data_IF_388226393088
#
_entry.id   IF_388226393088
#
_cell.length_a   1.000
_cell.length_b   1.000
_cell.length_c   1.000
_cell.angle_alpha   90.00
_cell.angle_beta   90.00
_cell.angle_gamma   90.00
#
_symmetry.space_group_name_H-M   'P 1'
#
loop_
_entity.id
_entity.type
_entity.pdbx_description
1 polymer ?
#
# COMPACT_ATOMS: atom_id res chain seq x y z
N UNK A 1 12.35 -12.54 -14.28
CA UNK A 1 11.27 -12.37 -13.82
C UNK A 1 11.19 -11.49 -12.26
N UNK A 2 11.67 -10.40 -12.17
CA UNK A 2 11.85 -10.18 -10.63
C UNK A 2 10.83 -9.43 -9.71
N UNK A 3 10.53 -10.01 -9.19
CA UNK A 3 8.70 -9.61 -8.31
C UNK A 3 9.00 -9.16 -6.97
N UNK A 4 8.06 -8.58 -6.62
CA UNK A 4 8.43 -8.04 -5.10
C UNK A 4 7.74 -6.41 -4.74
N UNK A 5 7.34 -6.44 -3.13
CA UNK A 5 7.17 -4.67 -3.07
C UNK A 5 8.22 -4.16 -3.64
N UNK A 6 7.35 -2.51 -3.56
CA UNK A 6 8.26 -1.39 -4.15
C UNK A 6 9.39 -0.74 -3.75
N UNK A 7 10.48 -0.44 -4.03
CA UNK A 7 11.76 -0.24 -3.25
C UNK A 7 12.75 -0.90 -2.50
N UNK A 8 12.69 -2.31 -2.87
CA UNK A 8 13.55 -3.76 -1.97
C UNK A 8 14.75 -3.84 -3.38
N UNK A 9 14.63 -2.68 -4.25
CA UNK A 9 16.19 -3.07 -5.04
C UNK A 9 15.85 -3.76 -6.52
N UNK A 10 14.73 -3.82 -7.12
CA UNK A 10 14.57 -4.95 -8.37
C UNK A 10 15.25 -4.70 -9.50
N UNK A 11 15.13 -3.29 -9.68
CA UNK A 11 15.47 -2.56 -11.06
C UNK A 11 16.90 -2.02 -10.69
N UNK A 12 17.32 -1.82 -9.37
CA UNK A 12 18.94 -2.16 -9.12
C UNK A 12 19.37 -3.49 -9.82
N UNK A 13 19.17 -4.30 -9.07
CA UNK A 13 19.57 -5.69 -9.23
C UNK A 13 19.68 -5.88 -10.74
N UNK A 14 18.83 -5.50 -11.69
CA UNK A 14 18.50 -5.68 -12.62
C UNK A 14 19.32 -5.09 -13.72
N UNK A 15 20.19 -3.85 -13.62
CA UNK A 15 20.94 -2.92 -13.89
C UNK A 15 22.81 -3.79 -13.33
N UNK A 16 22.25 -3.94 -11.95
CA UNK A 16 23.80 -4.80 -11.49
C UNK A 16 23.55 -6.18 -12.52
N UNK A 17 22.93 -6.90 -12.61
CA UNK A 17 22.99 -8.06 -13.38
C UNK A 17 23.12 -7.80 -15.21
N UNK A 18 22.79 -7.18 -15.52
CA UNK A 18 22.72 -5.95 -16.81
C UNK A 18 24.71 -5.78 -16.98
N UNK A 19 25.02 -5.08 -16.02
CA UNK A 19 26.56 -4.67 -16.22
C UNK A 19 27.66 -6.24 -16.21
N UNK A 20 26.65 -7.46 -15.12
CA UNK A 20 28.03 -8.74 -14.71
C UNK A 20 27.85 -9.31 -15.80
N UNK A 21 26.60 -9.25 -16.82
CA UNK A 21 26.32 -9.95 -18.26
C UNK A 21 27.32 -9.93 -19.17
N UNK A 22 27.42 -7.92 -18.69
CA UNK A 22 28.73 -7.66 -19.77
C UNK A 22 30.39 -6.91 -19.29
N UNK A 23 30.20 -7.73 -18.63
CA UNK A 23 31.80 -7.26 -17.78
C UNK A 23 32.63 -7.50 -19.37
N UNK A 24 33.73 -6.95 -18.66
CA UNK A 24 34.91 -7.08 -19.56
C UNK A 24 35.90 -8.29 -19.41
N UNK A 25 35.77 -8.78 -20.55
CA UNK A 25 36.19 -10.43 -20.38
C UNK A 25 35.48 -11.76 -21.00
N UNK A 26 34.02 -11.35 -20.94
CA UNK A 26 32.66 -12.28 -20.40
C UNK A 26 32.08 -12.29 -19.40
N UNK A 27 30.63 -12.50 -19.41
CA UNK A 27 29.70 -12.63 -17.92
C UNK A 27 30.60 -13.03 -16.79
N UNK A 28 30.51 -11.84 -15.96
CA UNK A 28 31.04 -12.11 -14.32
C UNK A 28 30.76 -11.44 -13.30
N UNK A 29 30.07 -12.24 -12.29
CA UNK A 29 29.86 -11.55 -10.85
C UNK A 29 30.77 -10.92 -10.17
N UNK A 30 31.71 -10.64 -10.87
CA UNK A 30 33.42 -9.58 -10.68
C UNK A 30 33.21 -8.94 -11.76
N UNK A 31 32.47 -7.58 -11.55
CA UNK A 31 32.62 -6.68 -13.02
C UNK A 31 33.22 -5.79 -12.47
N UNK A 32 33.92 -4.51 -12.89
CA UNK A 32 34.06 -3.49 -12.83
C UNK A 32 32.97 -2.37 -12.91
N UNK A 33 32.92 -1.78 -11.57
CA UNK A 33 31.76 -0.94 -11.54
C UNK A 33 32.38 0.34 -12.80
N UNK A 34 33.44 0.89 -12.74
CA UNK A 34 33.82 1.89 -13.37
C UNK A 34 34.34 1.58 -14.92
N UNK A 35 34.02 0.15 -15.59
CA UNK A 35 34.08 0.26 -16.81
C UNK A 35 33.78 0.73 -17.71
N UNK A 36 33.36 0.95 -19.20
CA UNK A 36 33.33 2.11 -20.12
C UNK A 36 31.44 1.75 -19.83
N UNK A 37 30.71 0.52 -20.12
CA UNK A 37 29.20 -0.19 -20.21
C UNK A 37 29.12 0.08 -18.44
N UNK A 38 29.59 0.09 -17.57
CA UNK A 38 28.97 0.07 -16.14
C UNK A 38 28.27 2.13 -15.72
N UNK A 39 29.69 2.58 -16.47
CA UNK A 39 29.20 3.98 -16.91
C UNK A 39 28.30 4.74 -17.32
N UNK A 40 28.30 3.94 -18.87
CA UNK A 40 27.03 4.41 -19.92
C UNK A 40 25.75 4.04 -19.23
N UNK A 41 25.73 2.98 -18.63
CA UNK A 41 24.63 2.98 -17.47
C UNK A 41 24.22 3.10 -16.38
N UNK A 42 24.98 3.60 -15.65
CA UNK A 42 24.70 4.54 -14.67
C UNK A 42 24.13 6.30 -15.09
N UNK A 43 24.85 6.68 -16.20
CA UNK A 43 24.41 7.66 -16.57
C UNK A 43 23.03 7.57 -17.81
N UNK A 44 22.45 6.53 -18.03
CA UNK A 44 21.16 6.06 -18.35
C UNK A 44 21.35 6.66 -20.33
N UNK A 45 22.42 6.22 -20.70
CA UNK A 45 22.82 6.55 -22.00
C UNK A 45 23.80 5.16 -22.99
N UNK A 46 22.98 3.75 -21.61
CA UNK A 46 23.60 2.77 -22.46
C UNK A 46 22.84 2.29 -23.86
N UNK A 47 23.73 1.66 -24.76
CA UNK A 47 23.39 1.37 -25.81
C UNK A 47 22.99 -0.37 -25.64
N UNK A 48 23.54 -0.83 -24.93
CA UNK A 48 24.19 -2.08 -25.00
C UNK A 48 22.54 -2.71 -23.79
N UNK A 49 22.17 -1.89 -22.90
CA UNK A 49 20.81 -1.88 -21.55
C UNK A 49 20.08 -1.21 -22.14
N UNK A 50 19.17 -1.27 -22.58
CA UNK A 50 17.37 -0.67 -22.51
C UNK A 50 16.74 -0.62 -21.52
N UNK A 51 16.34 0.53 -20.70
CA UNK A 51 15.68 0.70 -19.23
C UNK A 51 14.30 0.94 -20.34
N UNK A 52 13.42 0.57 -19.90
CA UNK A 52 12.04 0.64 -20.25
C UNK A 52 11.21 1.04 -19.34
N UNK A 53 10.16 1.97 -18.90
CA UNK A 53 8.87 2.06 -17.47
C UNK A 53 7.97 1.67 -18.15
N UNK A 54 7.23 0.51 -17.83
CA UNK A 54 5.73 -0.03 -18.18
C UNK A 54 4.82 0.88 -17.90
N UNK A 55 4.93 1.92 -16.54
CA UNK A 55 3.96 2.48 -16.38
C UNK A 55 3.98 3.97 -17.23
N UNK A 56 4.86 4.76 -17.41
CA UNK A 56 5.36 5.61 -18.83
C UNK A 56 4.75 5.18 -20.20
N UNK A 57 5.18 3.70 -20.42
CA UNK A 57 5.21 3.08 -22.32
C UNK A 57 4.31 1.82 -21.99
N UNK A 58 2.84 2.29 -22.31
CA UNK A 58 1.93 0.85 -22.03
C UNK A 58 1.54 0.49 -23.31
N UNK A 59 2.11 1.06 -24.49
CA UNK A 59 1.70 0.87 -25.73
C UNK A 59 2.08 -0.38 -26.60
N UNK A 60 1.31 -1.37 -27.62
CA UNK A 60 2.02 -1.75 -28.62
C UNK A 60 3.12 -1.45 -29.59
N UNK A 61 3.39 -0.20 -29.61
CA UNK A 61 4.12 0.24 -30.75
C UNK A 61 5.49 0.54 -29.93
N UNK A 62 5.46 0.47 -28.35
CA UNK A 62 6.98 0.75 -28.25
C UNK A 62 7.63 -0.88 -27.99
N UNK A 63 6.71 -1.51 -27.60
CA UNK A 63 7.30 -2.90 -27.39
C UNK A 63 7.26 -3.52 -28.39
N UNK A 64 6.99 -3.17 -29.89
CA UNK A 64 7.14 -3.62 -31.52
C UNK A 64 8.36 -3.41 -31.33
N UNK A 65 9.26 -1.96 -31.39
CA UNK A 65 10.44 -1.05 -30.92
C UNK A 65 11.44 -1.65 -31.15
N UNK A 66 10.74 -2.23 -29.51
CA UNK A 66 12.05 -3.23 -28.41
C UNK A 66 12.50 -4.44 -29.28
N UNK A 67 11.47 -5.08 -29.70
CA UNK A 67 11.71 -6.42 -30.31
C UNK A 67 12.48 -6.18 -31.66
N UNK A 68 12.12 -4.92 -32.15
CA UNK A 68 12.93 -4.71 -33.53
C UNK A 68 14.52 -4.55 -33.14
N UNK A 69 14.74 -3.54 -32.00
CA UNK A 69 16.02 -3.88 -31.36
C UNK A 69 17.20 -4.65 -31.18
N UNK A 70 15.89 -5.41 -29.89
CA UNK A 70 16.79 -6.54 -29.88
C UNK A 70 17.64 -7.75 -30.85
N UNK A 71 16.96 -8.09 -32.07
CA UNK A 71 17.24 -8.63 -32.95
C UNK A 71 18.60 -8.15 -33.62
N UNK A 72 19.11 -6.61 -32.94
CA UNK A 72 20.25 -6.19 -33.80
C UNK A 72 21.59 -6.47 -32.51
N UNK A 73 22.42 -7.27 -32.92
CA UNK A 73 23.58 -7.86 -32.10
C UNK A 73 24.00 -6.49 -31.34
N UNK A 74 24.42 -5.99 -29.75
CA UNK A 74 25.41 -5.26 -29.29
C UNK A 74 26.47 -4.96 -30.01
N UNK A 75 26.36 -4.01 -30.33
CA UNK A 75 28.36 -3.19 -30.92
C UNK A 75 29.25 -3.19 -29.27
N UNK A 76 29.23 -3.10 -28.11
CA UNK A 76 29.39 -3.25 -27.12
C UNK A 76 29.09 -4.06 -26.54
N UNK A 77 30.01 -5.12 -25.93
CA UNK A 77 29.38 -6.15 -24.97
C UNK A 77 29.16 -7.57 -25.30
N UNK A 78 28.49 -8.34 -24.44
CA UNK A 78 28.35 -9.70 -24.91
C UNK A 78 26.75 -9.37 -25.44
N UNK A 79 25.93 -9.31 -24.56
CA UNK A 79 24.22 -9.33 -24.56
C UNK A 79 23.31 -7.62 -24.72
N UNK A 80 22.71 -7.89 -25.49
CA UNK A 80 21.56 -6.70 -25.34
C UNK A 80 21.01 -6.95 -24.49
N UNK A 81 20.74 -6.13 -23.47
CA UNK A 81 19.40 -6.48 -22.34
C UNK A 81 18.65 -5.63 -22.16
N UNK A 82 17.05 -5.98 -22.20
CA UNK A 82 16.21 -5.23 -22.03
C UNK A 82 15.58 -5.23 -20.63
N UNK A 83 15.48 -4.03 -19.76
CA UNK A 83 14.94 -4.23 -18.69
C UNK A 83 13.79 -2.91 -18.58
N UNK A 84 12.44 -3.97 -18.56
CA UNK A 84 10.99 -3.65 -18.31
C UNK A 84 10.67 -3.57 -16.72
N UNK A 85 10.74 -2.38 -16.06
CA UNK A 85 10.12 -1.91 -15.18
C UNK A 85 8.85 -1.62 -15.06
N UNK A 86 8.16 -1.93 -14.31
CA UNK A 86 6.18 -1.99 -13.52
C UNK A 86 5.56 -2.92 -14.73
N UNK A 87 6.82 -3.94 -15.36
CA UNK A 87 6.12 -4.59 -16.84
C UNK A 87 4.48 -4.95 -16.65
N UNK A 88 3.53 -4.99 -15.38
CA UNK A 88 2.49 -5.11 -15.14
C UNK A 88 1.38 -4.38 -15.59
N UNK A 89 2.02 -3.17 -15.97
CA UNK A 89 0.98 -1.93 -16.23
C UNK A 89 1.31 -2.28 -18.14
N UNK A 90 1.80 -3.14 -18.72
CA UNK A 90 1.70 -2.55 -20.27
C UNK A 90 0.25 -3.48 -20.72
N UNK A 91 0.04 -3.13 -21.80
CA UNK A 91 -1.60 -3.69 -22.15
C UNK A 91 -1.14 -5.02 -22.18
N UNK A 92 -2.51 -5.76 -22.81
CA UNK A 92 -2.41 -7.34 -23.38
C UNK A 92 -2.44 -7.11 -24.73
N UNK A 93 -2.39 -6.22 -25.54
CA UNK A 93 -1.28 -6.45 -26.75
C UNK A 93 -0.01 -6.33 -26.79
N UNK A 94 0.22 -5.41 -25.99
CA UNK A 94 1.65 -5.59 -25.88
C UNK A 94 2.25 -6.37 -25.34
N UNK A 95 1.88 -7.04 -24.03
CA UNK A 95 2.67 -8.58 -23.85
C UNK A 95 2.44 -9.24 -24.83
N UNK A 96 1.29 -9.77 -25.97
CA UNK A 96 1.13 -10.67 -26.41
C UNK A 96 2.32 -10.71 -27.67
N UNK A 97 2.83 -9.24 -27.85
CA UNK A 97 3.83 -8.73 -29.18
C UNK A 97 5.10 -9.46 -28.74
N UNK A 98 5.84 -9.66 -27.24
CA UNK A 98 6.49 -10.13 -26.47
C UNK A 98 6.91 -11.29 -26.62
N UNK A 99 5.59 -12.32 -26.59
CA UNK A 99 5.33 -13.56 -26.28
C UNK A 99 6.75 -14.56 -27.58
N UNK A 100 6.29 -13.74 -29.03
CA UNK A 100 7.33 -14.61 -29.76
C UNK A 100 8.57 -14.38 -29.82
N UNK A 101 9.02 -13.15 -29.69
CA UNK A 101 10.41 -13.20 -29.04
C UNK A 101 11.45 -13.92 -27.67
N UNK A 102 10.43 -14.05 -26.65
CA UNK A 102 10.08 -14.53 -25.35
C UNK A 102 10.22 -16.67 -25.52
N UNK A 103 9.51 -17.30 -27.05
CA UNK A 103 9.46 -18.29 -27.11
C UNK A 103 10.92 -18.72 -27.99
N UNK A 104 11.18 -17.48 -28.96
CA UNK A 104 12.54 -17.68 -29.41
C UNK A 104 13.67 -16.50 -29.23
N UNK A 105 14.19 -16.19 -28.54
CA UNK A 105 15.18 -15.50 -27.83
C UNK A 105 16.21 -15.12 -28.59
N UNK A 106 16.71 -13.98 -29.53
CA UNK A 106 17.82 -13.71 -30.23
C UNK A 106 19.57 -14.37 -29.20
N UNK A 107 20.26 -15.23 -29.44
CA UNK A 107 21.31 -15.76 -28.34
C UNK A 107 21.72 -14.63 -27.59
N UNK A 108 22.34 -13.28 -28.63
CA UNK A 108 22.55 -12.41 -27.57
C UNK A 108 21.40 -11.53 -26.69
N UNK A 109 20.06 -11.60 -26.76
CA UNK A 109 19.00 -10.65 -26.32
C UNK A 109 18.74 -11.36 -24.87
N UNK A 110 18.53 -10.72 -23.78
CA UNK A 110 18.04 -10.61 -22.70
C UNK A 110 17.19 -10.05 -22.37
N UNK A 111 16.11 -10.08 -21.71
CA UNK A 111 14.81 -9.89 -20.89
C UNK A 111 14.67 -10.19 -19.78
N UNK A 112 15.10 -8.55 -18.87
CA UNK A 112 14.63 -8.52 -17.63
C UNK A 112 13.35 -8.10 -17.21
N UNK A 113 12.38 -8.34 -16.72
CA UNK A 113 10.73 -8.11 -16.52
C UNK A 113 11.23 -7.51 -14.60
N UNK A 114 10.48 -6.85 -14.13
CA UNK A 114 10.49 -6.21 -12.90
C UNK A 114 8.62 -5.55 -12.53
N UNK A 115 8.54 -6.36 -11.52
CA UNK A 115 7.20 -5.90 -10.79
C UNK A 115 6.80 -5.79 -9.92
N UNK A 116 5.95 -4.98 -9.20
CA UNK A 116 5.14 -5.02 -7.79
C UNK A 116 4.02 -5.99 -7.55
N UNK A 117 3.48 -6.30 -8.99
CA UNK A 117 1.79 -7.07 -8.81
C UNK A 117 2.21 -8.36 -10.31
N UNK A 118 2.89 -9.53 -9.19
CA UNK A 118 3.40 -10.59 -10.25
C UNK A 118 1.66 -11.19 -10.64
N UNK A 119 0.53 -11.06 -10.05
CA UNK A 119 -0.61 -11.14 -10.24
C UNK A 119 -1.27 -10.52 -11.70
N UNK A 120 -0.84 -9.40 -12.06
CA UNK A 120 -1.50 -9.03 -13.27
C UNK A 120 -0.61 -9.25 -14.82
N UNK A 121 0.54 -9.66 -14.09
CA UNK A 121 1.37 -10.70 -15.31
C UNK A 121 0.71 -11.68 -16.04
N UNK A 122 0.29 -11.82 -17.07
CA UNK A 122 0.07 -13.47 -17.74
C UNK A 122 0.87 -14.37 -17.91
N UNK A 123 0.30 -15.57 -17.33
CA UNK A 123 0.59 -16.72 -17.07
C UNK A 123 1.44 -17.52 -18.39
N UNK A 124 1.08 -16.48 -19.69
CA UNK A 124 2.42 -17.01 -20.67
C UNK A 124 3.41 -16.49 -20.58
N UNK A 125 3.49 -15.34 -19.92
CA UNK A 125 4.85 -14.64 -20.13
C UNK A 125 5.86 -15.23 -18.77
N UNK A 126 5.25 -15.74 -17.73
CA UNK A 126 5.53 -16.44 -16.05
C UNK A 126 6.35 -17.78 -16.92
N UNK A 127 5.39 -18.31 -17.20
CA UNK A 127 5.89 -19.09 -17.72
C UNK A 127 7.45 -19.56 -18.68
N UNK A 128 7.80 -18.66 -19.59
CA UNK A 128 8.81 -18.31 -20.05
C UNK A 128 9.33 -17.69 -19.29
N UNK A 129 9.55 -17.38 -18.16
CA UNK A 129 10.34 -16.53 -17.34
C UNK A 129 11.16 -17.28 -16.12
N UNK A 130 12.41 -16.97 -15.66
CA UNK A 130 12.95 -17.49 -14.38
C UNK A 130 12.32 -16.58 -13.60
N UNK A 131 11.65 -16.79 -12.55
CA UNK A 131 11.18 -15.92 -11.65
C UNK A 131 12.08 -15.89 -10.03
N UNK A 132 12.09 -14.92 -9.39
CA UNK A 132 12.99 -14.76 -8.49
C UNK A 132 12.30 -12.96 -7.70
N UNK A 133 11.81 -13.98 -6.55
CA UNK A 133 10.66 -12.93 -5.69
C UNK A 133 11.91 -12.34 -4.64
N UNK A 134 11.53 -11.07 -4.52
CA UNK A 134 12.69 -9.90 -4.06
C UNK A 134 11.26 -9.93 -2.33
N UNK A 135 11.64 -9.82 -0.98
CA UNK A 135 11.05 -9.85 0.00
C UNK A 135 11.70 -8.18 0.24
N UNK A 136 10.61 -8.01 1.88
CA UNK A 136 10.76 -7.03 2.31
C UNK A 136 11.94 -6.71 2.97
N UNK A 137 12.90 -5.80 3.07
CA UNK A 137 14.30 -5.97 3.43
C UNK A 137 14.01 -5.56 5.08
N UNK A 138 14.78 -6.07 6.12
CA UNK A 138 14.82 -5.79 7.39
C UNK A 138 15.03 -4.80 7.75
N UNK A 139 14.32 -4.60 9.14
CA UNK A 139 14.39 -3.35 9.73
C UNK A 139 15.61 -3.25 10.21
N UNK A 140 16.74 -4.25 11.07
CA UNK A 140 17.98 -3.92 10.58
C UNK A 140 18.92 -3.92 9.55
N UNK A 141 18.78 -4.42 8.38
CA UNK A 141 19.39 -4.20 7.60
C UNK A 141 19.37 -2.47 6.65
N UNK A 142 18.40 -2.12 7.05
CA UNK A 142 17.52 -0.95 6.44
C UNK A 142 18.40 0.09 7.53
N UNK A 143 18.58 0.17 9.09
CA UNK A 143 19.35 0.89 10.21
C UNK A 143 20.25 0.96 9.59
N UNK A 144 21.60 -0.51 9.10
CA UNK A 144 22.67 -0.47 8.95
C UNK A 144 23.16 0.37 8.17
N UNK A 145 22.22 0.24 6.95
CA UNK A 145 22.41 0.93 5.98
C UNK A 145 22.60 2.52 5.60
N UNK A 146 21.27 3.02 6.52
CA UNK A 146 20.85 4.41 6.95
C UNK A 146 22.30 4.92 7.79
N UNK A 147 22.74 4.18 8.89
CA UNK A 147 23.61 4.20 9.90
C UNK A 147 24.74 4.77 8.92
N UNK A 148 25.14 3.88 8.15
CA UNK A 148 26.64 3.57 7.09
C UNK A 148 26.16 5.22 6.48
N UNK A 149 25.69 5.93 5.67
CA UNK A 149 25.49 6.98 5.09
C UNK A 149 25.57 7.79 5.67
N UNK A 150 25.17 8.15 7.18
CA UNK A 150 25.05 9.38 8.13
C UNK A 150 26.64 9.04 8.41
N UNK A 151 26.92 8.12 9.21
CA UNK A 151 28.86 8.05 9.00
C UNK A 151 29.39 8.92 7.58
N UNK A 152 28.89 8.41 6.65
CA UNK A 152 30.30 8.80 5.77
C UNK A 152 29.82 10.52 5.48
N UNK A 153 28.51 11.06 6.01
CA UNK A 153 28.21 12.38 5.80
C UNK A 153 28.53 13.14 6.82
N UNK A 154 28.73 12.62 7.90
CA UNK A 154 29.74 13.43 9.23
C UNK A 154 28.79 14.11 9.73
N UNK A 155 27.42 13.20 9.80
CA UNK A 155 26.21 13.97 10.15
C UNK A 155 26.25 12.68 11.49
N UNK A 156 25.78 13.54 12.90
CA UNK A 156 25.40 12.50 14.22
C UNK A 156 24.53 12.41 14.19
N UNK A 157 24.09 11.25 14.90
CA UNK A 157 22.60 10.80 14.47
C UNK A 157 22.64 9.92 16.48
N UNK A 158 21.04 9.94 16.91
CA UNK A 158 20.52 8.96 18.00
C UNK A 158 20.74 7.49 17.29
N UNK A 159 20.64 6.62 17.48
CA UNK A 159 20.43 5.14 17.48
C UNK A 159 18.63 4.88 16.96
N UNK A 160 17.81 6.09 18.19
CA UNK A 160 16.09 5.83 18.39
C UNK A 160 15.47 6.45 17.09
N UNK A 161 16.46 7.65 16.61
CA UNK A 161 16.29 7.89 15.40
C UNK A 161 16.48 7.07 14.16
N UNK A 162 17.41 6.90 13.74
CA UNK A 162 17.68 5.52 12.60
C UNK A 162 16.31 4.29 12.59
N UNK A 163 16.22 3.84 13.71
CA UNK A 163 14.88 3.05 14.29
C UNK A 163 13.85 3.25 13.87
N UNK A 164 13.50 4.64 13.98
CA UNK A 164 12.13 4.84 13.65
C UNK A 164 11.72 5.14 12.22
N UNK A 165 12.83 6.05 11.55
CA UNK A 165 13.04 5.73 9.83
C UNK A 165 12.92 4.61 9.68
N UNK A 166 13.72 3.51 9.68
CA UNK A 166 13.77 2.13 9.52
C UNK A 166 11.90 1.64 9.28
N UNK A 167 11.68 2.01 10.36
CA UNK A 167 10.36 1.31 11.01
C UNK A 167 9.58 2.30 9.68
N UNK A 168 9.52 3.24 9.72
CA UNK A 168 8.29 3.90 9.06
C UNK A 168 8.12 3.98 7.10
N UNK A 169 10.37 3.27 7.00
CA UNK A 169 10.39 2.42 5.78
C UNK A 169 9.64 1.46 5.00
N UNK A 170 8.99 0.77 6.22
CA UNK A 170 8.16 -0.62 6.34
C UNK A 170 8.87 -1.41 4.91
N UNK A 171 10.55 -1.87 5.27
CA UNK A 171 11.27 -2.96 4.16
C UNK A 171 11.54 -2.42 3.02
N UNK A 172 11.60 -0.81 2.67
CA UNK A 172 11.56 -0.56 1.30
C UNK A 172 13.08 0.43 1.57
N UNK A 173 13.85 0.10 1.34
CA UNK A 173 15.40 1.19 0.94
C UNK A 173 15.28 2.30 0.82
N UNK A 174 14.60 2.72 -0.72
CA UNK A 174 14.00 3.81 -1.36
C UNK A 174 13.32 4.84 -0.43
N UNK A 175 12.26 4.57 0.28
CA UNK A 175 11.37 5.13 1.31
C UNK A 175 12.14 5.74 1.92
N UNK A 176 13.11 4.36 3.13
CA UNK A 176 14.01 4.10 4.04
C UNK A 176 14.86 5.66 3.44
N UNK A 177 15.73 5.91 2.59
CA UNK A 177 16.62 7.14 1.80
C UNK A 177 16.05 8.23 1.73
N UNK A 178 14.97 8.63 1.03
CA UNK A 178 14.05 9.70 1.29
C UNK A 178 13.56 10.11 2.49
N UNK A 179 12.96 9.27 3.44
CA UNK A 179 12.63 9.53 4.55
C UNK A 179 13.80 10.54 5.31
N UNK A 180 14.90 10.02 5.21
CA UNK A 180 16.37 10.31 5.91
C UNK A 180 16.67 11.23 4.98
N UNK A 181 16.44 11.86 3.79
CA UNK A 181 16.80 13.20 3.57
C UNK A 181 16.19 13.91 3.98
N UNK A 182 15.10 13.88 3.76
CA UNK A 182 13.88 14.51 4.80
C UNK A 182 14.47 14.93 6.08
N UNK A 183 14.72 13.71 7.02
CA UNK A 183 15.23 14.31 8.31
C UNK A 183 16.32 14.83 7.98
N UNK A 184 17.15 14.48 7.27
CA UNK A 184 18.85 15.81 7.32
C UNK A 184 18.26 17.27 7.01
N UNK A 185 17.13 17.08 6.27
CA UNK A 185 16.62 18.62 5.92
C UNK A 185 15.80 19.33 7.12
N UNK A 186 15.62 19.03 7.41
CA UNK A 186 14.96 19.34 8.88
C UNK A 186 15.78 19.65 10.13
N UNK A 187 16.43 18.79 10.50
CA UNK A 187 17.50 18.58 11.33
C UNK A 187 18.66 19.14 11.20
N UNK A 188 19.14 19.22 10.03
CA UNK A 188 20.33 19.87 9.75
C UNK A 188 21.50 18.44 10.26
N UNK A 189 22.68 19.28 11.07
CA UNK A 189 23.73 17.91 11.27
C UNK A 189 23.34 17.08 12.36
N UNK A 190 22.76 17.09 13.01
CA UNK A 190 22.51 16.15 14.12
C UNK A 190 20.80 15.66 14.52
N UNK A 191 20.81 14.65 14.01
CA UNK A 191 19.49 13.83 13.70
C UNK A 191 19.19 13.70 15.49
N UNK A 192 18.34 13.85 16.12
CA UNK A 192 17.59 13.34 17.21
C UNK A 192 16.70 12.85 17.29
N UNK A 193 15.86 12.29 18.09
CA UNK A 193 14.27 11.30 17.83
C UNK A 193 13.25 12.38 17.68
N UNK A 194 13.15 13.49 18.80
CA UNK A 194 12.26 14.23 18.51
C UNK A 194 12.49 15.59 16.95
N UNK A 195 13.21 15.58 16.51
CA UNK A 195 13.11 16.30 15.42
C UNK A 195 12.91 15.42 14.52
N UNK A 196 13.22 14.18 14.49
CA UNK A 196 12.63 12.75 13.01
C UNK A 196 10.77 12.74 13.64
N UNK A 197 10.35 12.72 14.82
CA UNK A 197 9.38 12.55 14.79
C UNK A 197 8.39 13.84 14.16
N UNK A 198 9.11 15.07 14.70
CA UNK A 198 7.87 16.23 13.87
C UNK A 198 8.42 16.10 12.30
N UNK A 199 9.65 16.21 12.32
CA UNK A 199 10.20 16.04 10.44
C UNK A 199 9.15 15.34 9.58
N UNK A 200 9.13 13.97 10.50
CA UNK A 200 8.22 12.94 9.59
C UNK A 200 6.54 12.77 9.73
N UNK A 201 6.41 13.40 10.73
CA UNK A 201 4.83 13.31 11.61
C UNK A 201 4.89 11.81 12.23
N UNK A 202 5.55 11.50 12.91
CA UNK A 202 5.27 10.19 13.66
C UNK A 202 4.62 10.18 14.57
N UNK A 203 3.96 9.47 14.91
CA UNK A 203 2.90 9.23 16.09
C UNK A 203 3.69 8.39 16.90
N UNK A 204 4.02 9.08 18.49
CA UNK A 204 4.82 8.20 19.32
C UNK A 204 3.88 7.16 20.47
N UNK A 205 4.42 6.27 20.63
CA UNK A 205 3.64 5.21 21.42
C UNK A 205 3.08 5.16 22.39
N UNK A 206 3.40 6.67 23.18
CA UNK A 206 2.74 7.49 24.41
C UNK A 206 1.49 7.82 24.08
N UNK A 207 0.93 8.47 22.73
CA UNK A 207 0.14 9.18 22.00
C UNK A 207 -1.34 8.21 21.92
N UNK A 208 -0.52 6.71 21.48
CA UNK A 208 -1.39 5.09 21.14
C UNK A 208 -1.90 4.72 22.73
N UNK A 209 -0.87 4.77 23.46
CA UNK A 209 -1.43 4.04 25.05
C UNK A 209 -2.52 5.26 25.87
N UNK A 210 -2.06 6.80 25.09
CA UNK A 210 -3.02 7.62 25.27
C UNK A 210 -4.36 7.72 25.53
N UNK A 211 -4.74 7.18 23.84
CA UNK A 211 -5.84 6.88 23.22
C UNK A 211 -6.41 5.87 23.60
N UNK A 212 -5.47 4.63 23.98
CA UNK A 212 -6.49 3.62 24.63
C UNK A 212 -7.20 3.77 26.43
N UNK A 213 -6.22 4.36 26.92
CA UNK A 213 -6.38 4.99 28.34
C UNK A 213 -7.52 5.58 28.13
N UNK A 214 -8.01 6.97 27.01
CA UNK A 214 -8.94 7.65 27.31
C UNK A 214 -10.59 6.67 26.74
N UNK A 215 -10.27 5.45 25.94
CA UNK A 215 -11.42 4.67 25.86
C UNK A 215 -11.81 4.02 27.24
N UNK A 216 -10.48 3.39 27.48
CA UNK A 216 -10.67 2.48 29.35
C UNK A 216 -11.98 3.41 30.49
N UNK A 217 -11.15 4.76 30.62
CA UNK A 217 -11.75 5.86 31.22
C UNK A 217 -12.33 6.63 31.06
N UNK A 218 -13.20 6.43 29.86
CA UNK A 218 -14.52 6.74 28.96
C UNK A 218 -14.04 8.56 29.19
N UNK A 219 -13.00 8.93 28.87
CA UNK A 219 -12.79 9.89 28.48
C UNK A 219 -12.82 10.81 27.62
N UNK A 220 -13.95 11.07 27.65
CA UNK A 220 -14.50 12.16 26.24
C UNK A 220 -13.38 13.90 26.25
N UNK A 221 -12.76 14.23 26.99
CA UNK A 221 -12.21 15.22 26.78
C UNK A 221 -11.25 15.03 26.66
N UNK A 222 -10.09 14.13 26.87
CA UNK A 222 -8.79 13.66 26.78
C UNK A 222 -8.52 13.27 25.14
N UNK A 223 -9.74 12.33 24.92
CA UNK A 223 -10.14 12.19 23.51
C UNK A 223 -10.29 13.13 22.60
N UNK A 224 -11.16 14.57 22.71
CA UNK A 224 -11.21 15.15 21.88
C UNK A 224 -9.59 16.15 21.98
N UNK A 225 -9.15 16.34 22.67
CA UNK A 225 -7.66 17.04 22.76
C UNK A 225 -6.95 16.55 22.18
N UNK A 226 -6.54 14.80 22.26
CA UNK A 226 -5.84 13.64 21.59
C UNK A 226 -5.99 13.98 19.96
N UNK A 227 -7.41 13.91 19.61
CA UNK A 227 -7.46 13.97 18.02
C UNK A 227 -7.03 15.50 17.53
N UNK A 228 -7.24 16.61 18.19
CA UNK A 228 -7.01 17.65 17.73
C UNK A 228 -5.29 17.79 17.76
N UNK A 229 -4.71 17.03 18.51
CA UNK A 229 -3.15 17.13 18.41
C UNK A 229 -2.63 16.30 17.13
N UNK A 230 -3.40 15.16 16.75
CA UNK A 230 -2.66 14.58 15.40
C UNK A 230 -2.83 15.49 14.93
N UNK A 231 -4.37 16.43 14.74
CA UNK A 231 -4.76 17.25 13.21
C UNK A 231 -3.84 18.49 13.20
N UNK A 232 -3.12 18.15 14.59
CA UNK A 232 -2.11 19.87 14.59
C UNK A 232 -0.80 19.07 14.40
N UNK A 233 -0.38 18.75 14.39
CA UNK A 233 0.90 17.70 14.23
C UNK A 233 0.55 17.56 12.20
N UNK A 234 -0.72 17.79 11.60
CA UNK A 234 -0.42 17.38 10.66
C UNK A 234 -0.61 16.14 9.99
N UNK A 235 -0.94 15.04 10.57
CA UNK A 235 -0.93 13.60 10.48
C UNK A 235 -1.81 13.17 10.10
N UNK A 236 -1.78 12.73 8.39
CA UNK A 236 -2.87 12.04 7.78
C UNK A 236 -3.70 11.05 9.28
N UNK A 237 -5.20 11.01 8.81
CA UNK A 237 -5.70 10.13 9.64
C UNK A 237 -5.83 8.98 9.33
N UNK A 238 -5.71 8.46 7.85
CA UNK A 238 -5.42 7.25 7.87
C UNK A 238 -4.19 6.27 8.59
N UNK A 239 -3.15 7.33 8.63
CA UNK A 239 -1.63 6.83 9.06
C UNK A 239 -2.05 6.67 10.66
N UNK A 240 -2.95 7.64 11.24
CA UNK A 240 -3.48 7.49 12.60
C UNK A 240 -3.89 6.21 12.81
N UNK A 241 -5.17 5.80 11.78
CA UNK A 241 -5.88 4.76 12.22
C UNK A 241 -5.01 3.20 11.78
N UNK A 242 -4.07 3.34 10.80
CA UNK A 242 -3.09 2.91 10.87
C UNK A 242 -2.48 2.18 12.22
N UNK A 243 -1.97 2.88 12.91
CA UNK A 243 -1.33 2.90 14.03
C UNK A 243 -1.97 3.23 15.20
N UNK A 244 -3.75 2.85 15.15
CA UNK A 244 -4.07 2.28 16.28
C UNK A 244 -4.76 0.94 16.15
N UNK A 245 -4.42 0.85 14.74
CA UNK A 245 -4.89 -0.80 14.64
C UNK A 245 -3.54 -1.65 15.00
N UNK A 246 -2.49 -1.06 14.62
CA UNK A 246 -0.73 -1.99 15.27
C UNK A 246 -1.15 -1.69 16.65
N UNK A 247 -1.49 -0.50 17.29
CA UNK A 247 -1.10 -0.52 18.85
C UNK A 247 -2.10 -1.88 19.43
N UNK A 248 -3.18 -1.51 18.90
CA UNK A 248 -4.63 -3.08 19.47
C UNK A 248 -4.07 -4.15 19.08
N UNK A 249 -3.50 -4.46 18.25
CA UNK A 249 -2.85 -5.34 17.70
C UNK A 249 -1.76 -6.17 18.30
N UNK A 250 -0.79 -5.23 19.16
CA UNK A 250 0.03 -5.65 19.50
C UNK A 250 -0.13 -5.34 21.14
N UNK A 251 -0.89 -4.96 21.67
CA UNK A 251 -1.39 -5.36 23.04
C UNK A 251 -2.54 -6.89 22.84
N UNK A 252 -2.73 -7.29 21.70
CA UNK A 252 -3.49 -8.43 21.70
C UNK A 252 -2.62 -8.99 21.28
N UNK A 253 -0.73 -9.61 21.14
CA UNK A 253 -0.61 -9.81 20.99
C UNK A 253 0.39 -10.22 22.60
N UNK A 254 0.83 -8.84 23.36
CA UNK A 254 1.63 -9.22 24.51
C UNK A 254 0.57 -9.71 25.42
N UNK A 255 -0.57 -10.23 25.21
CA UNK A 255 -2.09 -10.89 26.23
C UNK A 255 -1.59 -12.64 25.69
N UNK A 256 -1.02 -13.21 24.73
CA UNK A 256 -0.94 -14.58 24.22
C UNK A 256 0.64 -14.86 24.93
N UNK A 257 0.10 -16.41 25.13
CA UNK A 257 1.24 -17.03 26.01
C UNK A 257 2.14 -17.20 24.44
N UNK A 258 4.16 -16.80 24.89
CA UNK A 258 4.88 -16.25 24.08
C UNK A 258 4.91 -15.37 22.84
N UNK A 259 3.57 -14.51 23.02
CA UNK A 259 3.44 -13.64 22.23
C UNK A 259 4.38 -12.29 21.91
N UNK A 260 5.15 -11.72 23.14
CA UNK A 260 6.15 -11.35 22.71
C UNK A 260 7.23 -11.67 22.48
N UNK A 261 7.60 -12.70 21.78
CA UNK A 261 8.46 -12.66 20.39
C UNK A 261 7.94 -12.03 19.04
N UNK A 262 6.28 -11.79 18.83
CA UNK A 262 6.00 -11.54 17.82
C UNK A 262 6.20 -9.95 17.91
N UNK A 263 6.47 -8.63 19.17
CA UNK A 263 6.28 -7.67 19.12
C UNK A 263 8.43 -7.25 18.67
N UNK A 264 8.24 -6.60 17.72
CA UNK A 264 9.26 -6.00 16.79
C UNK A 264 9.96 -4.63 17.58
N UNK A 265 10.08 -4.58 18.82
CA UNK A 265 10.47 -3.60 19.89
C UNK A 265 11.24 -3.79 20.64
N UNK A 266 11.82 -2.93 21.23
CA UNK A 266 12.87 -3.04 22.32
C UNK A 266 11.95 -3.80 24.11
N UNK A 267 13.08 -3.67 24.84
CA UNK A 267 12.52 -4.55 25.75
C UNK A 267 11.54 -3.74 26.80
N UNK A 268 11.71 -2.70 26.77
CA UNK A 268 10.70 -1.64 27.93
C UNK A 268 9.33 -1.09 27.18
N UNK A 269 9.34 -1.32 25.83
CA UNK A 269 8.07 -0.93 25.03
C UNK A 269 6.94 -2.22 25.30
N UNK A 270 8.35 -3.24 24.79
CA UNK A 270 7.46 -4.84 25.39
C UNK A 270 6.65 -5.19 26.76
N UNK A 271 7.31 -4.74 27.61
CA UNK A 271 6.73 -4.21 28.98
C UNK A 271 5.58 -3.79 29.30
N UNK A 272 5.45 -2.29 28.79
CA UNK A 272 4.29 -1.11 28.82
C UNK A 272 3.33 -2.27 28.44
N UNK A 273 3.25 -2.82 26.53
CA UNK A 273 2.57 -3.49 26.54
C UNK A 273 1.77 -4.79 26.91
N UNK A 274 3.00 -5.29 27.84
CA UNK A 274 2.38 -6.47 28.76
C UNK A 274 0.90 -6.06 29.68
N UNK A 275 1.58 -4.94 29.99
CA UNK A 275 0.96 -4.68 31.36
C UNK A 275 -0.29 -4.28 30.86
N UNK A 276 -0.07 -3.18 29.72
CA UNK A 276 -1.35 -2.64 29.25
C UNK A 276 -2.01 -3.46 28.56
N UNK A 277 -1.78 -5.00 28.49
CA UNK A 277 -2.80 -6.13 27.64
C UNK A 277 -3.43 -6.59 29.23
N UNK A 278 -3.01 -6.58 30.42
CA UNK A 278 -3.94 -6.90 31.38
C UNK A 278 -4.93 -6.00 31.69
N UNK A 279 -5.01 -5.11 31.06
CA UNK A 279 -6.21 -4.00 31.70
C UNK A 279 -7.54 -4.16 30.35
N UNK A 280 -7.14 -4.88 29.39
CA UNK A 280 -7.92 -5.56 28.74
C UNK A 280 -8.83 -6.73 28.45
N UNK A 281 -10.09 -6.40 28.86
CA UNK A 281 -10.80 -7.84 28.18
C UNK A 281 -10.28 -8.67 26.28
N UNK A 282 -10.29 -9.39 26.08
CA UNK A 282 -9.28 -9.80 24.87
C UNK A 282 -10.26 -9.97 23.87
N UNK A 283 -11.98 -9.77 24.06
CA UNK A 283 -13.15 -9.87 23.06
C UNK A 283 -13.10 -8.17 23.48
N UNK A 284 -12.95 -7.03 24.08
CA UNK A 284 -13.18 -6.07 23.82
C UNK A 284 -12.37 -5.11 22.64
N UNK A 285 -11.05 -6.05 23.06
CA UNK A 285 -9.59 -5.74 22.02
C UNK A 285 -9.88 -5.99 20.56
N UNK A 286 -10.44 -7.40 20.05
CA UNK A 286 -11.29 -8.26 19.19
C UNK A 286 -12.38 -7.57 18.62
N UNK A 287 -12.97 -6.46 19.42
CA UNK A 287 -14.26 -5.67 18.75
C UNK A 287 -13.68 -4.28 18.42
N UNK A 288 -12.71 -3.68 19.28
CA UNK A 288 -12.54 -2.75 18.31
C UNK A 288 -11.03 -2.71 17.13
N UNK A 289 -10.95 -3.98 17.33
CA UNK A 289 -9.70 -4.53 16.31
C UNK A 289 -10.87 -4.23 14.62
N UNK A 290 -12.26 -5.05 15.13
CA UNK A 290 -13.11 -4.97 14.08
C UNK A 290 -13.37 -3.72 13.44
N UNK A 291 -14.23 -2.52 14.71
CA UNK A 291 -14.15 -1.60 13.86
C UNK A 291 -13.43 -0.15 13.45
N UNK A 292 -11.93 -1.09 13.80
CA UNK A 292 -11.06 -0.18 13.10
C UNK A 292 -10.57 -0.70 11.50
N UNK A 293 -11.09 -2.15 11.27
CA UNK A 293 -10.77 -2.89 10.37
C UNK A 293 -11.92 -2.20 9.24
N UNK A 294 -13.31 -2.65 9.63
CA UNK A 294 -13.96 -1.75 9.04
C UNK A 294 -13.88 -0.39 8.10
N UNK A 295 -13.64 0.07 9.05
CA UNK A 295 -13.06 1.78 8.87
C UNK A 295 -11.97 2.04 7.83
N UNK A 296 -10.53 1.33 8.57
CA UNK A 296 -9.21 1.37 7.09
C UNK A 296 -9.94 0.63 5.65
N UNK A 297 -10.78 0.21 5.52
CA UNK A 297 -11.07 -0.12 4.05
C UNK A 297 -11.58 1.17 3.88
N UNK A 298 -12.14 1.65 4.19
CA UNK A 298 -12.74 3.41 3.67
C UNK A 298 -12.52 4.65 3.53
N UNK A 299 -11.53 4.67 5.03
CA UNK A 299 -11.26 6.13 5.23
C UNK A 299 -9.97 6.63 4.07
N UNK A 300 -9.44 5.97 3.29
CA UNK A 300 -8.97 6.29 2.08
C UNK A 300 -9.66 7.08 1.05
N UNK A 301 -10.98 7.02 0.83
CA UNK A 301 -12.09 7.29 -0.06
C UNK A 301 -12.96 8.19 0.51
N UNK A 302 -13.09 8.53 2.17
CA UNK A 302 -13.70 9.42 2.63
C UNK A 302 -13.39 10.83 1.63
N UNK A 303 -14.60 11.55 1.80
CA UNK A 303 -14.39 12.96 1.75
C UNK A 303 -13.96 13.73 2.48
N UNK A 304 -14.22 13.13 3.65
CA UNK A 304 -13.44 14.08 5.41
C UNK A 304 -13.02 12.84 5.85
N UNK A 305 -11.54 12.27 5.96
CA UNK A 305 -11.07 11.19 6.59
C UNK A 305 -10.89 11.50 8.43
N UNK A 306 -10.70 13.02 8.76
CA UNK A 306 -10.17 13.28 10.04
C UNK A 306 -11.99 13.32 10.70
N UNK A 307 -13.15 13.56 9.96
CA UNK A 307 -14.24 13.37 10.31
C UNK A 307 -14.94 11.77 10.75
N UNK A 308 -14.21 10.79 9.93
CA UNK A 308 -14.30 9.58 10.28
C UNK A 308 -13.19 8.90 11.45
N UNK A 309 -12.47 9.70 11.50
CA UNK A 309 -11.15 8.98 12.24
C UNK A 309 -12.04 9.65 13.73
N UNK A 310 -12.59 10.75 14.31
CA UNK A 310 -13.24 11.20 15.37
C UNK A 310 -14.73 10.15 15.99
N UNK A 311 -15.59 9.95 14.41
CA UNK A 311 -16.30 9.33 14.67
C UNK A 311 -16.44 8.25 15.20
N UNK A 312 -15.38 7.56 14.89
CA UNK A 312 -14.42 6.04 15.15
C UNK A 312 -13.95 6.45 15.97
N UNK A 313 -13.27 7.20 17.16
CA UNK A 313 -12.87 6.96 18.23
C UNK A 313 -13.86 7.18 18.88
N UNK A 314 -15.11 8.28 19.07
CA UNK A 314 -16.21 8.29 19.81
C UNK A 314 -16.89 6.92 19.77
N UNK A 315 -16.99 6.06 18.66
CA UNK A 315 -17.60 5.21 19.33
C UNK A 315 -17.01 4.06 19.30
N UNK A 316 -15.65 4.01 19.83
CA UNK A 316 -15.05 3.25 20.49
C UNK A 316 -14.81 3.43 21.76
N UNK A 317 -14.85 4.78 22.24
CA UNK A 317 -15.22 5.37 23.54
C UNK A 317 -16.49 4.92 24.05
N UNK A 318 -17.50 4.89 23.49
CA UNK A 318 -18.95 4.69 24.22
C UNK A 318 -19.23 2.96 23.97
N UNK A 319 -18.08 2.43 23.40
CA UNK A 319 -18.28 0.86 23.18
C UNK A 319 -18.33 -0.06 24.74
N UNK A 320 -19.66 -0.32 25.27
CA UNK A 320 -19.96 -1.18 26.51
C UNK A 320 -18.65 -2.15 26.56
N UNK A 321 -18.52 -2.41 27.75
CA UNK A 321 -17.13 -3.48 27.89
C UNK A 321 -18.03 -4.82 27.64
N UNK A 322 -17.50 -5.77 27.32
CA UNK A 322 -18.09 -7.04 27.64
C UNK A 322 -18.47 -8.09 28.63
N UNK A 323 -19.73 -8.48 29.20
CA UNK A 323 -20.04 -9.16 30.76
C UNK A 323 -20.07 -10.39 30.27
N UNK A 324 -19.27 -10.96 31.16
CA UNK A 324 -19.56 -12.47 31.08
C UNK A 324 -21.04 -12.74 31.93
N UNK A 325 -21.75 -13.81 31.41
CA UNK A 325 -23.43 -14.22 31.93
C UNK A 325 -23.03 -14.77 33.43
N UNK A 326 -21.92 -15.12 33.36
CA UNK A 326 -21.61 -15.97 34.49
C UNK A 326 -21.89 -14.95 35.78
N UNK A 327 -21.30 -13.70 35.76
CA UNK A 327 -21.21 -12.50 36.58
C UNK A 327 -22.31 -11.79 36.30
N UNK A 328 -23.03 -12.01 35.90
CA UNK A 328 -24.25 -11.46 35.75
C UNK A 328 -25.72 -12.56 36.32
N UNK A 329 -25.31 -13.36 36.65
CA UNK A 329 -25.85 -14.41 37.06
C UNK A 329 -25.30 -14.50 38.60
N UNK A 330 -24.23 -14.50 38.77
CA UNK A 330 -23.27 -14.32 40.04
C UNK A 330 -23.78 -12.79 41.07
N UNK A 331 -23.91 -12.19 39.92
CA UNK A 331 -24.37 -10.31 40.47
C UNK A 331 -26.18 -10.27 40.86
N UNK A 332 -26.80 -11.45 40.23
CA UNK A 332 -28.24 -11.58 40.42
C UNK A 332 -28.84 -12.12 41.63
N UNK A 333 -27.42 -12.74 42.59
CA UNK A 333 -27.70 -13.14 43.92
C UNK A 333 -27.27 -12.39 45.42
N UNK A 334 -26.63 -11.23 44.73
CA UNK A 334 -26.95 -10.08 45.80
C UNK A 334 -27.45 -8.57 45.69
N UNK A 335 -28.51 -8.54 45.15
CA UNK A 335 -29.66 -7.27 45.30
C UNK A 335 -29.31 -6.37 45.78
N UNK A 336 -28.71 -5.31 45.70
CA UNK A 336 -28.58 -4.23 46.37
C UNK A 336 -30.28 -3.53 46.56
N UNK A 337 -30.54 -3.42 48.10
CA UNK A 337 -31.78 -2.88 48.49
C UNK A 337 -32.30 -1.72 47.97
N UNK A 338 -32.54 -1.35 46.56
CA UNK A 338 -32.87 0.01 46.16
C UNK A 338 -33.99 0.52 47.38
N UNK A 339 -33.74 1.13 47.54
CA UNK A 339 -34.66 2.29 48.55
C UNK A 339 -35.65 2.95 47.61
N UNK A 340 -36.78 2.27 46.96
CA UNK A 340 -37.81 3.06 46.17
C UNK A 340 -38.35 3.97 47.31
N UNK A 341 -38.16 5.18 47.75
CA UNK A 341 -38.41 6.00 48.22
C UNK A 341 -40.17 6.41 47.29
N UNK A 342 -41.32 5.78 48.41
CA UNK A 342 -43.00 5.78 47.67
C UNK A 342 -43.15 7.19 48.26
N UNK A 343 -43.46 8.05 47.18
CA UNK A 343 -44.16 9.16 48.03
C UNK A 343 -45.57 9.16 48.99
N UNK A 344 -45.77 9.10 49.78
CA UNK A 344 -47.29 9.07 50.37
C UNK A 344 -47.96 10.12 49.97
N UNK A 345 -49.09 10.01 49.01
CA UNK A 345 -50.03 10.48 48.95
C UNK A 345 -51.34 10.58 47.91
N UNK A 346 -51.80 9.35 47.56
CA UNK A 346 -53.39 9.97 46.37
C UNK A 346 -54.06 8.51 47.29
N UNK A 347 -55.03 9.25 47.29
CA UNK A 347 -56.12 8.44 47.87
C UNK A 347 -57.30 7.52 46.60
N UNK A 348 -57.68 6.25 47.12
CA UNK A 348 -58.68 5.51 46.63
C UNK A 348 -59.62 5.56 45.21
N UNK A 349 -59.39 4.57 45.28
CA UNK A 349 -60.63 4.11 43.92
C UNK A 349 -60.53 2.72 43.81
N UNK A 350 -62.00 1.92 44.21
CA UNK A 350 -62.11 0.48 44.69
C UNK A 350 -62.22 0.36 43.11
N UNK A 351 -62.46 -1.31 42.93
CA UNK A 351 -61.58 -2.28 41.89
C UNK A 351 -63.03 -2.95 41.05
N UNK A 352 -62.34 -2.90 39.36
CA UNK A 352 -63.01 -3.99 38.55
C UNK A 352 -62.61 -5.07 37.97
N UNK A 353 -63.02 -6.11 38.56
CA UNK A 353 -62.73 -7.58 37.67
C UNK A 353 -62.59 -7.63 36.65
N UNK A 354 -61.41 -8.55 35.86
CA UNK A 354 -61.83 -9.67 35.16
C UNK A 354 -60.00 -9.76 34.19
N UNK A 355 -60.29 -10.86 35.04
CA UNK A 355 -58.75 -12.16 34.69
C UNK A 355 -59.16 -12.30 32.77
N UNK A 356 -58.02 -12.26 32.07
CA UNK A 356 -57.89 -12.88 30.61
C UNK A 356 -57.10 -13.94 30.77
N UNK A 357 -57.93 -14.96 30.06
CA UNK A 357 -57.40 -16.45 29.83
C UNK A 357 -56.01 -16.89 29.13
N UNK A 358 -55.79 -17.82 28.84
CA UNK A 358 -54.43 -17.92 28.69
C UNK A 358 -54.06 -18.31 26.90
N UNK A 359 -53.62 -17.21 26.59
CA UNK A 359 -53.54 -17.56 24.92
C UNK A 359 -52.60 -18.70 24.76
N UNK A 360 -53.62 -20.01 23.67
CA UNK A 360 -53.20 -20.72 23.20
C UNK A 360 -51.77 -20.59 21.99
N UNK A 361 -51.05 -21.50 21.72
CA UNK A 361 -50.30 -22.01 21.17
C UNK A 361 -50.37 -22.16 20.17
N UNK A 362 -50.15 -21.07 18.99
CA UNK A 362 -50.02 -21.15 17.52
C UNK A 362 -49.05 -22.14 16.98
N UNK A 363 -49.43 -22.99 16.05
CA UNK A 363 -48.62 -24.07 15.69
C UNK A 363 -48.00 -23.47 14.42
N UNK A 364 -47.31 -24.03 14.60
CA UNK A 364 -45.40 -23.65 13.38
C UNK A 364 -46.09 -24.61 11.92
N UNK A 365 -46.06 -23.83 10.97
CA UNK A 365 -46.82 -23.96 9.65
C UNK A 365 -45.37 -23.73 8.93
N UNK A 366 -44.68 -25.06 8.45
CA UNK A 366 -43.90 -25.41 7.79
C UNK A 366 -43.86 -24.60 6.13
N UNK A 367 -43.19 -23.81 6.04
CA UNK A 367 -43.45 -23.44 4.09
C UNK A 367 -43.32 -24.59 3.46
N UNK A 368 -44.15 -24.99 2.40
CA UNK A 368 -44.04 -25.36 1.41
C UNK A 368 -42.62 -24.84 0.40
N UNK A 369 -42.55 -26.54 -0.55
CA UNK A 369 -41.59 -26.05 -1.50
C UNK A 369 -41.78 -25.24 -2.94
N UNK A 370 -42.13 -24.04 -2.82
CA UNK A 370 -42.20 -23.72 -4.16
C UNK A 370 -41.11 -24.54 -5.71
N UNK A 371 -41.31 -24.91 -6.45
CA UNK A 371 -41.29 -25.51 -7.42
C UNK A 371 -40.51 -24.70 -8.53
N UNK A 372 -39.51 -24.66 -9.23
CA UNK A 372 -38.66 -24.08 -9.91
C UNK A 372 -39.13 -23.62 -11.25
N UNK A 373 -39.41 -22.79 -11.48
CA UNK A 373 -39.80 -22.11 -12.83
C UNK A 373 -38.32 -22.02 -13.24
N UNK A 374 -38.57 -22.75 -14.72
CA UNK A 374 -37.35 -22.60 -15.78
C UNK A 374 -37.11 -20.86 -15.76
N UNK A 375 -35.72 -20.62 -16.39
CA UNK A 375 -35.53 -18.90 -16.35
C UNK A 375 -35.58 -18.50 -17.66
N UNK A 376 -36.51 -17.57 -17.97
CA UNK A 376 -36.62 -16.68 -19.28
C UNK A 376 -35.51 -15.77 -19.34
N UNK A 377 -35.47 -16.74 -20.99
CA UNK A 377 -34.46 -15.81 -21.93
C UNK A 377 -34.28 -14.52 -22.27
N UNK A 378 -33.57 -13.64 -21.50
CA UNK A 378 -33.21 -12.11 -22.19
C UNK A 378 -33.05 -11.92 -23.53
N UNK A 379 -33.82 -11.77 -24.46
CA UNK A 379 -33.82 -11.73 -25.83
C UNK A 379 -33.00 -10.02 -25.90
N UNK A 380 -32.12 -10.23 -26.59
CA UNK A 380 -31.03 -8.54 -26.95
C UNK A 380 -31.97 -7.69 -28.24
N UNK A 381 -32.14 -6.88 -28.00
CA UNK A 381 -32.74 -5.86 -28.99
C UNK A 381 -31.51 -6.13 -30.25
N UNK A 382 -32.04 -6.18 -31.51
CA UNK A 382 -31.87 -6.42 -32.93
C UNK A 382 -31.49 -5.13 -33.72
N UNK A 383 -30.81 -4.22 -33.67
CA UNK A 383 -30.97 -2.98 -34.20
C UNK A 383 -30.90 -3.70 -35.46
N UNK A 384 -32.00 -3.05 -36.50
CA UNK A 384 -32.10 -3.55 -37.67
C UNK A 384 -31.62 -2.00 -39.02
N UNK A 385 -30.59 -2.18 -39.21
CA UNK A 385 -29.94 -1.00 -39.94
C UNK A 385 -30.94 -1.07 -41.55
N UNK A 386 -31.71 -0.25 -41.76
CA UNK A 386 -32.26 -0.09 -42.90
C UNK A 386 -31.11 0.38 -43.86
N UNK A 387 -30.74 -0.70 -45.24
CA UNK A 387 -30.25 0.05 -46.03
C UNK A 387 -31.48 0.92 -47.29
N UNK A 388 -31.16 1.99 -47.71
CA UNK A 388 -31.78 2.92 -48.70
C UNK A 388 -30.93 3.64 -49.23
N UNK A 389 -30.28 3.47 -50.24
CA UNK A 389 -30.01 4.61 -51.30
C UNK A 389 -28.94 5.00 -51.60
N UNK A 390 -27.99 5.05 -51.96
CA UNK A 390 -26.80 5.41 -53.18
C UNK A 390 -27.31 6.56 -53.48
N UNK A 391 -26.53 7.70 -53.59
CA UNK A 391 -26.09 8.55 -55.21
C UNK A 391 -24.82 9.46 -54.73
N UNK A 392 -23.98 9.24 -55.22
CA UNK A 392 -22.91 10.62 -55.60
C UNK A 392 -22.95 11.54 -55.43
N UNK A 393 -21.57 11.81 -54.77
CA UNK A 393 -21.30 13.41 -55.15
C UNK A 393 -19.52 13.29 -54.70
N UNK A 394 -19.18 13.26 -56.18
CA UNK A 394 -17.46 13.56 -56.98
C UNK A 394 -16.73 13.99 -55.45
N UNK A 395 -15.37 13.48 -55.68
CA UNK A 395 -13.87 13.46 -54.97
C UNK A 395 -13.72 15.38 -55.89
N UNK A 396 -12.98 16.29 -54.74
CA UNK A 396 -11.98 17.17 -55.48
C UNK A 396 -10.62 16.69 -54.85
N UNK A 397 -10.32 16.73 -56.15
CA UNK A 397 -8.30 16.26 -56.99
C UNK A 397 -7.43 17.33 -55.97
N UNK A 398 -6.30 17.61 -55.47
CA UNK A 398 -5.53 18.03 -54.82
C UNK A 398 -5.08 19.03 -55.64
N UNK A 399 -5.09 20.40 -55.33
CA UNK A 399 -4.50 21.51 -55.68
C UNK A 399 -2.92 21.63 -55.77
N UNK A 400 -1.96 21.98 -56.13
CA UNK A 400 -0.74 21.95 -56.65
C UNK A 400 -0.02 23.22 -56.53
N UNK A 401 1.12 23.01 -55.56
CA UNK A 401 2.19 24.13 -55.31
C UNK A 401 2.39 24.73 -56.08
N UNK A 402 3.25 26.04 -55.84
CA UNK A 402 4.01 27.28 -57.05
C UNK A 402 5.35 26.99 -55.82
N UNK A 403 5.95 26.26 -56.83
CA UNK A 403 7.71 26.79 -56.65
C UNK A 403 8.04 28.61 -57.26
N UNK A 404 8.48 28.92 -56.62
CA UNK A 404 9.70 30.43 -56.98
C UNK A 404 10.50 30.36 -56.11
N UNK A 405 11.58 31.04 -55.60
CA UNK A 405 12.66 30.99 -57.01
C UNK A 405 14.10 31.70 -55.98
N UNK A 406 15.04 30.97 -56.71
CA UNK A 406 16.16 31.07 -56.21
C UNK A 406 16.23 32.53 -56.23
N UNK A 407 17.84 32.78 -55.19
CA UNK A 407 19.14 33.97 -55.45
C UNK A 407 20.01 33.37 -54.29
N UNK A 408 21.28 33.00 -54.81
CA UNK A 408 22.22 33.46 -54.74
C UNK A 408 22.80 33.81 -53.30
N UNK A 409 24.10 33.18 -53.08
CA UNK A 409 25.80 33.65 -52.23
C UNK A 409 26.22 34.82 -52.82
N UNK A 410 27.08 35.34 -52.05
CA UNK A 410 28.42 35.09 -51.34
C UNK A 410 28.98 35.47 -50.41
N UNK A 411 29.74 35.05 -49.91
CA UNK A 411 31.07 35.74 -49.40
C UNK A 411 31.21 36.69 -47.90
N UNK A 412 32.24 35.99 -47.03
CA UNK A 412 32.83 35.97 -46.40
C UNK A 412 33.31 37.37 -44.97
N UNK A 413 33.73 36.93 -44.44
CA UNK A 413 35.24 37.31 -43.65
C UNK A 413 35.44 37.56 -42.52
N UNK A 414 36.00 36.71 -41.64
CA UNK A 414 37.18 37.11 -40.17
C UNK A 414 36.58 37.86 -39.21
N UNK A 415 37.23 37.42 -38.32
CA UNK A 415 38.04 37.66 -37.23
C UNK A 415 37.05 38.72 -35.74
N UNK A 416 37.08 37.46 -35.12
CA UNK A 416 38.07 38.02 -33.49
C UNK A 416 37.74 36.81 -32.71
#
# INVERSE_FOLDING_TARGET
IFTGPRGVGKTTTARILAMALNADGGSSSHFNPNSEISRELADGRSSVVLEFDGASNRGIEEIRNLREQIKFAPMKGAYRVIIIDEVHMLTTPAFNALLRTLEEPPPHGKFIFATTDIHKVPATIISRCQRFDFNRISLQVISERLEFILKEEGISFDPESINAIARKADGSMRDGLSLLDQAISFCGKEINYEGVVKALGLITDELYFEFTRCIREKDSTGMVNLLSSFSGFGIPAPEVMVGIGGHIRNILYAGVRDGESLLEMNREHKQKYIQESETWDRRDLLRMSQVLTDVLSTIRRAEDPYLLLEMTALKLLEMDQSIYIDQIISGVGSSPKIKVGIPKNASLGSPLKKSPEPIRKKKYIEPEKEESKPPIAIQEPVIQIDDEKSKGVAKPEPESVPEKGSSKNPVSTELN
#
